data_IF_658896305133
#
_entry.id   IF_658896305133
#
_cell.length_a   1.000
_cell.length_b   1.000
_cell.length_c   1.000
_cell.angle_alpha   90.00
_cell.angle_beta   90.00
_cell.angle_gamma   90.00
#
_symmetry.space_group_name_H-M   'P 1'
#
loop_
_entity.id
_entity.type
_entity.pdbx_description
1 polymer ?
#
# COMPACT_ATOMS: atom_id res chain seq x y z
N UNK A 1 -20.39 -28.29 4.78
CA UNK A 1 -20.88 -27.78 4.02
C UNK A 1 -19.73 -27.14 3.34
N UNK A 2 -19.63 -27.59 1.95
CA UNK A 2 -18.52 -26.84 0.92
C UNK A 2 -19.39 -25.84 0.53
N UNK A 3 -19.21 -24.48 1.03
CA UNK A 3 -19.42 -23.20 0.07
C UNK A 3 -18.85 -23.01 -1.61
N UNK A 4 -19.88 -23.14 -2.18
CA UNK A 4 -20.31 -22.86 -3.49
C UNK A 4 -19.47 -21.62 -4.15
N UNK A 5 -18.61 -21.22 -4.72
CA UNK A 5 -18.16 -19.99 -5.04
C UNK A 5 -18.82 -19.42 -5.70
N UNK A 6 -18.83 -18.29 -4.98
CA UNK A 6 -20.18 -16.96 -5.97
C UNK A 6 -19.63 -16.73 -7.26
N UNK A 7 -19.64 -17.20 -8.37
CA UNK A 7 -19.03 -17.40 -9.34
C UNK A 7 -19.99 -15.90 -10.20
N UNK A 8 -19.02 -14.57 -9.91
CA UNK A 8 -19.58 -13.63 -11.45
C UNK A 8 -19.54 -12.30 -10.19
N UNK A 9 -19.31 -11.89 -8.95
CA UNK A 9 -19.16 -10.92 -7.81
C UNK A 9 -17.27 -10.63 -7.45
N UNK A 10 -16.65 -11.53 -7.48
CA UNK A 10 -15.43 -11.80 -7.29
C UNK A 10 -14.31 -11.20 -8.48
N UNK A 11 -15.14 -11.37 -9.49
CA UNK A 11 -14.48 -11.07 -10.92
C UNK A 11 -14.25 -9.55 -11.14
N UNK A 12 -15.69 -9.09 -10.45
CA UNK A 12 -15.42 -7.07 -10.57
C UNK A 12 -14.98 -6.60 -9.41
N UNK A 13 -14.85 -6.98 -8.35
CA UNK A 13 -14.30 -6.16 -7.12
C UNK A 13 -12.91 -6.16 -7.47
N UNK A 14 -12.60 -4.71 -6.77
CA UNK A 14 -10.87 -4.18 -6.54
C UNK A 14 -11.04 -3.70 -5.57
N UNK A 15 -9.89 -3.57 -4.95
CA UNK A 15 -9.52 -3.19 -3.82
C UNK A 15 -8.60 -2.05 -3.44
N UNK A 16 -8.41 -1.05 -3.07
CA UNK A 16 -6.92 -0.21 -2.59
C UNK A 16 -6.89 -0.33 -1.59
N UNK A 17 -5.61 -0.63 -1.02
CA UNK A 17 -5.55 -0.64 0.45
C UNK A 17 -4.23 0.53 0.63
N UNK A 18 -4.60 1.94 1.02
CA UNK A 18 -3.23 2.86 0.76
C UNK A 18 -3.22 3.03 2.59
N UNK A 19 -2.31 3.70 2.69
CA UNK A 19 -1.70 4.01 3.76
C UNK A 19 0.23 4.32 3.58
N UNK A 20 0.71 5.30 4.88
CA UNK A 20 2.05 5.42 4.72
C UNK A 20 3.09 4.40 5.40
N UNK A 21 4.14 4.46 4.71
CA UNK A 21 5.22 3.34 5.01
C UNK A 21 5.03 2.73 6.78
N UNK A 22 5.12 1.37 6.73
CA UNK A 22 5.07 0.37 8.02
C UNK A 22 3.52 0.43 8.51
N UNK A 23 2.63 0.83 8.07
CA UNK A 23 1.42 0.78 9.01
C UNK A 23 0.43 -0.32 8.64
N UNK A 24 1.25 -1.53 8.32
CA UNK A 24 0.30 -2.81 7.92
C UNK A 24 -0.02 -3.00 6.61
N UNK A 25 -0.13 -2.19 5.62
CA UNK A 25 -0.74 -2.49 4.00
C UNK A 25 -1.38 -3.73 3.81
N UNK A 26 0.59 -4.47 3.54
CA UNK A 26 1.20 -5.67 2.53
C UNK A 26 -0.09 -6.73 3.17
N UNK A 27 0.30 -6.77 4.84
CA UNK A 27 -0.59 -7.54 5.92
C UNK A 27 -2.14 -7.21 5.23
N UNK A 28 -2.77 -6.45 5.42
CA UNK A 28 -4.05 -6.10 5.65
C UNK A 28 -4.53 -6.39 3.97
N UNK A 29 -3.48 -6.07 2.76
CA UNK A 29 -3.86 -6.70 1.94
C UNK A 29 -3.99 -8.09 1.00
N UNK A 30 -3.07 -8.79 1.77
CA UNK A 30 -2.93 -9.98 1.06
C UNK A 30 -3.92 -10.51 2.23
N UNK A 31 -4.64 -10.75 3.32
CA UNK A 31 -5.71 -11.21 4.13
C UNK A 31 -6.94 -10.92 3.42
N UNK A 32 -7.21 -9.96 3.09
CA UNK A 32 -8.29 -9.73 2.23
C UNK A 32 -8.42 -10.25 0.60
N UNK A 33 -6.99 -10.63 -0.23
CA UNK A 33 -6.99 -11.23 -1.08
C UNK A 33 -7.33 -12.75 -0.81
N UNK A 34 -6.47 -13.27 0.20
CA UNK A 34 -6.59 -14.93 0.74
C UNK A 34 -7.86 -15.10 0.94
N UNK A 35 -9.05 -14.25 1.69
CA UNK A 35 -10.10 -14.65 2.18
C UNK A 35 -11.14 -14.42 1.33
N UNK A 36 -11.07 -13.94 0.06
CA UNK A 36 -11.87 -12.62 -1.02
C UNK A 36 -11.53 -14.10 -2.37
N UNK A 37 -10.56 -14.52 -2.28
CA UNK A 37 -10.16 -14.99 -3.52
C UNK A 37 -9.83 -14.45 -4.81
N UNK A 38 -8.78 -12.87 -4.27
CA UNK A 38 -8.42 -12.03 -5.10
C UNK A 38 -6.55 -12.28 -5.50
N UNK A 39 -6.70 -11.59 -6.19
CA UNK A 39 -4.76 -11.10 -6.85
C UNK A 39 -4.69 -10.15 -6.07
N UNK A 40 -3.40 -10.28 -5.29
CA UNK A 40 -2.56 -9.31 -4.91
C UNK A 40 -1.82 -8.88 -5.44
N UNK A 41 -1.48 -7.56 -5.85
CA UNK A 41 -0.58 -6.77 -6.49
C UNK A 41 -0.33 -5.24 -5.29
N UNK A 42 1.48 -4.87 -5.35
CA UNK A 42 1.83 -3.80 -4.52
C UNK A 42 2.73 -3.15 -5.37
N UNK A 43 2.46 -2.06 -5.56
CA UNK A 43 3.40 -0.67 -6.09
C UNK A 43 4.66 -0.41 -6.02
N UNK A 44 4.59 -0.78 -4.59
CA UNK A 44 5.99 -1.12 -4.19
C UNK A 44 6.66 -2.16 -4.60
N UNK A 45 6.15 -3.50 -4.68
CA UNK A 45 7.19 -4.48 -5.19
C UNK A 45 7.39 -4.50 -7.10
N UNK A 46 6.25 -3.79 -7.28
CA UNK A 46 6.37 -3.29 -8.91
C UNK A 46 7.77 -2.49 -9.02
N UNK A 47 7.51 -1.27 -8.64
CA UNK A 47 9.03 -0.10 -8.31
C UNK A 47 9.95 -0.71 -7.91
N UNK A 48 10.25 -2.02 -7.18
CA UNK A 48 11.31 -2.64 -6.69
C UNK A 48 12.02 -3.33 -7.65
N UNK A 49 10.93 -3.87 -8.59
CA UNK A 49 11.26 -5.04 -9.92
C UNK A 49 11.88 -3.91 -10.65
N UNK A 50 11.44 -2.86 -10.90
CA UNK A 50 12.00 -1.61 -11.95
C UNK A 50 13.09 -1.37 -11.37
N UNK A 51 13.94 -1.03 -10.20
CA UNK A 51 15.17 -0.93 -9.71
C UNK A 51 15.97 -1.74 -9.90
N UNK A 52 15.80 -3.03 -9.33
CA UNK A 52 16.58 -4.62 -9.88
C UNK A 52 16.65 -4.61 -11.40
N UNK A 53 15.68 -4.42 -12.17
CA UNK A 53 16.23 -4.16 -13.53
C UNK A 53 17.07 -3.20 -14.09
N UNK A 54 17.38 -1.99 -13.59
CA UNK A 54 18.28 -0.76 -13.47
C UNK A 54 19.71 -1.26 -12.96
N UNK A 55 19.60 -2.15 -12.16
CA UNK A 55 21.07 -2.52 -11.53
C UNK A 55 21.30 -2.48 -9.86
N UNK A 56 19.92 -2.04 -9.46
CA UNK A 56 19.83 -2.27 -7.94
C UNK A 56 20.25 -2.84 -7.36
N UNK A 57 20.75 -4.02 -6.24
CA UNK A 57 20.69 -4.84 -5.95
C UNK A 57 19.68 -5.47 -4.95
N UNK A 58 18.71 -6.68 -5.37
CA UNK A 58 17.85 -7.28 -4.36
C UNK A 58 18.62 -7.60 -2.90
N UNK A 59 17.66 -7.05 -2.58
CA UNK A 59 17.98 -7.45 -0.65
C UNK A 59 16.85 -7.27 -0.46
N UNK A 60 16.08 -8.58 0.47
CA UNK A 60 14.72 -8.90 1.27
C UNK A 60 13.67 -8.19 1.02
N UNK A 61 12.58 -8.30 2.24
CA UNK A 61 11.85 -7.87 2.35
C UNK A 61 11.78 -6.12 3.06
N UNK A 62 13.14 -5.73 3.47
CA UNK A 62 13.09 -4.58 4.11
C UNK A 62 14.32 -3.64 2.93
N UNK A 63 14.02 -4.30 1.91
CA UNK A 63 14.72 -3.23 0.71
C UNK A 63 14.52 -1.97 0.57
N UNK A 64 13.31 -1.52 1.20
CA UNK A 64 12.76 -0.50 0.73
C UNK A 64 13.68 0.75 1.71
N UNK A 65 14.16 0.25 3.04
CA UNK A 65 14.61 0.51 4.39
C UNK A 65 16.18 0.23 4.54
N UNK A 66 16.48 -0.23 3.15
CA UNK A 66 18.43 -0.30 3.51
C UNK A 66 18.78 0.39 2.14
N UNK A 67 19.96 0.87 1.80
CA UNK A 67 20.59 2.27 0.81
C UNK A 67 20.36 1.89 -0.55
N UNK A 68 20.04 1.02 -1.17
CA UNK A 68 19.33 0.85 -2.84
C UNK A 68 18.28 1.17 -2.52
N UNK A 69 17.41 1.10 -1.82
CA UNK A 69 15.89 1.63 -1.97
C UNK A 69 15.86 2.97 -1.28
N UNK A 70 16.72 3.29 -0.44
CA UNK A 70 16.69 5.35 -0.35
C UNK A 70 17.24 6.12 -1.76
N UNK A 71 18.54 4.92 -2.08
CA UNK A 71 18.76 5.87 -3.60
C UNK A 71 18.12 5.73 -4.88
N UNK A 72 17.26 4.61 -4.58
CA UNK A 72 16.09 4.50 -5.50
C UNK A 72 15.05 5.81 -5.52
N UNK A 73 14.77 5.94 -4.07
CA UNK A 73 13.93 7.11 -3.63
C UNK A 73 14.19 8.03 -4.44
N UNK A 74 16.21 8.65 -4.10
CA UNK A 74 16.20 9.67 -4.94
C UNK A 74 15.94 9.80 -6.62
N UNK A 75 16.54 8.88 -6.81
CA UNK A 75 16.15 8.80 -8.66
C UNK A 75 14.86 8.94 -9.04
N UNK A 76 13.93 8.56 -7.92
CA UNK A 76 12.21 8.83 -8.56
C UNK A 76 12.05 10.40 -8.46
N UNK A 77 12.63 10.95 -7.12
CA UNK A 77 12.43 12.39 -7.38
C UNK A 77 12.98 13.10 -8.53
N UNK A 78 13.91 12.87 -9.29
CA UNK A 78 14.23 13.03 -10.43
C UNK A 78 13.73 12.68 -11.77
N UNK A 79 13.12 11.50 -11.50
CA UNK A 79 12.39 10.93 -12.89
C UNK A 79 10.88 9.91 -12.63
N UNK A 80 10.13 11.01 -12.21
CA UNK A 80 8.23 10.69 -12.05
C UNK A 80 8.07 9.43 -13.19
N UNK A 81 8.26 9.59 -14.49
CA UNK A 81 8.22 8.27 -15.55
C UNK A 81 7.64 6.80 -14.26
N UNK A 82 8.39 6.88 -13.70
CA UNK A 82 8.46 5.38 -12.77
C UNK A 82 7.24 5.00 -12.06
N UNK A 83 6.87 6.14 -11.34
CA UNK A 83 6.02 5.91 -10.48
C UNK A 83 4.39 6.23 -11.66
N UNK A 84 4.54 7.30 -12.69
CA UNK A 84 3.48 7.02 -13.55
C UNK A 84 3.24 5.91 -13.67
N UNK A 85 4.39 5.25 -14.55
CA UNK A 85 4.68 3.75 -15.23
C UNK A 85 3.49 2.24 -14.47
N UNK A 86 3.92 2.59 -13.00
CA UNK A 86 3.09 1.66 -11.97
C UNK A 86 1.35 1.69 -12.17
N UNK A 87 1.58 3.22 -11.86
CA UNK A 87 0.00 3.88 -11.40
C UNK A 87 -0.58 3.36 -12.79
N UNK A 88 -0.21 3.26 -14.07
CA UNK A 88 -0.86 2.95 -15.78
C UNK A 88 -1.31 2.01 -15.24
N UNK A 89 -0.07 1.01 -14.83
CA UNK A 89 -0.44 -0.49 -14.70
C UNK A 89 -1.44 -1.24 -13.61
N UNK A 90 -1.20 -0.33 -12.37
CA UNK A 90 -2.20 -0.59 -11.36
C UNK A 90 -3.63 -0.08 -11.32
N UNK A 91 -3.70 0.86 -12.37
CA UNK A 91 -5.16 1.47 -12.75
C UNK A 91 -5.79 0.23 -13.65
N UNK A 92 -4.99 -0.04 -14.66
CA UNK A 92 -5.61 -1.25 -15.59
C UNK A 92 -5.86 -2.20 -14.83
N UNK A 93 -5.26 -2.90 -13.91
CA UNK A 93 -5.54 -3.67 -13.29
C UNK A 93 -6.97 -3.74 -12.50
N UNK A 94 -6.75 -2.43 -11.64
CA UNK A 94 -8.22 -2.48 -11.06
C UNK A 94 -9.51 -1.93 -11.76
N UNK A 95 -9.63 -1.93 -13.31
CA UNK A 95 -10.57 -1.70 -14.06
C UNK A 95 -10.79 -3.03 -14.52
N UNK A 96 -10.20 -3.89 -14.49
CA UNK A 96 -9.93 -4.97 -15.27
C UNK A 96 -10.80 -5.87 -13.43
N UNK A 97 -10.80 -5.48 -12.76
CA UNK A 97 -11.32 -5.79 -11.58
C UNK A 97 -10.85 -7.57 -10.89
N UNK A 98 -11.12 -8.11 -9.88
CA UNK A 98 -10.98 -9.50 -9.09
C UNK A 98 -9.21 -9.32 -8.60
N UNK A 99 -9.08 -7.79 -7.64
CA UNK A 99 -7.83 -7.30 -7.23
C UNK A 99 -7.87 -6.77 -6.18
N UNK A 100 -6.95 -7.05 -5.31
CA UNK A 100 -6.30 -6.35 -4.01
C UNK A 100 -4.98 -5.31 -4.50
N UNK A 101 -4.99 -4.43 -4.37
CA UNK A 101 -4.13 -3.14 -4.62
C UNK A 101 -3.32 -2.37 -3.47
N UNK A 102 -2.13 -2.35 -3.06
CA UNK A 102 -1.55 -1.85 -2.32
C UNK A 102 -0.88 -0.66 -3.01
N UNK A 103 -1.16 0.62 -2.74
CA UNK A 103 -0.53 1.95 -3.45
C UNK A 103 -0.55 3.13 -3.08
N UNK A 104 -0.02 3.82 -3.06
CA UNK A 104 0.20 5.54 -1.91
C UNK A 104 -1.04 6.15 -2.75
N UNK A 105 -0.98 6.50 -3.93
CA UNK A 105 -1.46 7.40 -4.74
C UNK A 105 -2.70 6.57 -5.82
N UNK A 106 -2.90 5.47 -6.08
CA UNK A 106 -4.13 5.07 -6.63
C UNK A 106 -5.57 5.65 -5.99
N UNK A 107 -5.81 5.68 -4.93
CA UNK A 107 -7.33 6.21 -4.54
C UNK A 107 -7.61 7.75 -5.10
N UNK A 108 -6.38 8.50 -5.52
CA UNK A 108 -6.68 9.74 -5.86
C UNK A 108 -7.04 9.52 -7.61
N UNK A 109 -6.28 8.25 -8.06
CA UNK A 109 -6.21 8.15 -9.32
C UNK A 109 -7.03 7.49 -10.05
N UNK A 110 -8.05 6.76 -9.50
CA UNK A 110 -9.51 6.04 -10.12
C UNK A 110 -10.58 6.71 -9.59
N UNK A 111 -11.65 6.72 -10.43
CA UNK A 111 -12.99 6.94 -10.20
C UNK A 111 -14.08 5.87 -9.91
N UNK A 112 -14.01 5.94 -8.76
CA UNK A 112 -15.63 4.40 -8.17
C UNK A 112 -15.08 2.95 -8.95
N UNK A 113 -14.29 2.75 -8.98
CA UNK A 113 -13.85 1.64 -9.56
C UNK A 113 -13.37 0.16 -8.25
N UNK A 114 -13.41 0.81 -7.27
CA UNK A 114 -12.44 0.36 -6.20
C UNK A 114 -12.93 0.75 -4.80
N UNK A 115 -13.33 -0.25 -3.97
CA UNK A 115 -13.29 -0.24 -2.57
C UNK A 115 -11.67 0.79 -1.78
N UNK A 116 -12.11 1.56 -1.47
CA UNK A 116 -10.71 2.56 -1.22
C UNK A 116 -10.69 2.59 0.39
N UNK A 117 -9.35 1.65 1.00
CA UNK A 117 -9.41 1.68 2.40
C UNK A 117 -8.04 2.66 2.70
N UNK A 118 -8.22 3.51 3.91
CA UNK A 118 -6.67 4.17 4.40
C UNK A 118 -6.70 3.42 5.81
N UNK A 119 -5.37 3.41 5.73
CA UNK A 119 -4.86 2.64 7.11
C UNK A 119 -3.74 3.58 7.29
N UNK A 120 -4.24 4.43 8.95
CA UNK A 120 -3.77 5.57 9.12
C UNK A 120 -2.98 4.98 10.77
N UNK A 121 -1.71 5.21 10.77
CA UNK A 121 -0.72 5.08 12.07
C UNK A 121 0.13 6.55 12.12
N UNK A 122 0.23 6.48 13.65
CA UNK A 122 1.17 7.50 14.06
C UNK A 122 2.58 7.18 13.69
N UNK A 123 3.52 8.39 13.59
CA UNK A 123 4.66 7.62 12.89
C UNK A 123 5.74 6.98 14.30
N UNK A 124 5.43 7.48 15.44
CA UNK A 124 6.24 6.15 16.62
C UNK A 124 5.58 5.16 16.22
N UNK A 125 4.60 4.79 16.08
CA UNK A 125 4.12 3.42 15.86
C UNK A 125 4.39 2.60 14.78
N UNK A 126 4.04 3.53 14.05
CA UNK A 126 4.57 3.13 12.65
C UNK A 126 5.95 2.45 12.71
N UNK A 127 7.62 2.99 13.27
CA UNK A 127 8.54 2.86 14.09
C UNK A 127 8.79 2.11 14.78
N UNK A 128 7.75 1.63 15.25
CA UNK A 128 8.02 0.84 16.36
C UNK A 128 7.74 -0.78 15.53
N UNK A 129 6.46 -0.73 15.03
CA UNK A 129 6.69 -2.18 13.92
C UNK A 129 7.83 -1.86 13.07
N UNK A 130 8.35 -0.81 12.73
CA UNK A 130 9.22 -1.37 11.47
C UNK A 130 10.72 -1.80 12.14
N UNK A 131 10.67 -1.62 13.51
CA UNK A 131 11.88 -1.57 14.37
C UNK A 131 11.99 -3.17 14.87
N UNK A 132 10.23 -3.46 15.34
CA UNK A 132 10.40 -5.14 15.72
C UNK A 132 10.61 -6.19 14.48
N UNK A 133 10.07 -5.79 12.98
CA UNK A 133 9.90 -6.16 11.41
C UNK A 133 11.48 -6.95 11.52
N UNK A 134 12.30 -5.74 11.21
CA UNK A 134 13.76 -5.72 10.65
C UNK A 134 14.86 -5.77 11.54
N UNK A 135 14.23 -5.95 12.91
CA UNK A 135 15.05 -5.94 14.14
C UNK A 135 16.29 -5.05 14.42
N UNK A 136 15.79 -3.81 13.80
CA UNK A 136 16.69 -2.82 14.35
C UNK A 136 16.37 -1.94 15.27
N UNK A 137 17.16 -0.93 16.32
CA UNK A 137 17.06 0.14 17.14
C UNK A 137 15.63 1.20 16.43
N UNK A 138 14.67 1.45 17.85
CA UNK A 138 13.45 2.42 17.36
C UNK A 138 13.49 3.82 16.49
N UNK A 139 15.43 4.46 17.20
CA UNK A 139 15.51 5.75 16.79
C UNK A 139 16.00 5.27 15.09
N UNK A 140 16.43 4.52 15.01
CA UNK A 140 17.01 3.98 13.10
C UNK A 140 15.50 4.06 12.90
N UNK A 141 14.58 3.32 13.22
CA UNK A 141 13.40 3.00 12.23
C UNK A 141 12.79 4.45 12.15
N UNK A 142 12.47 5.28 13.10
CA UNK A 142 12.17 6.56 13.68
C UNK A 142 12.79 7.17 12.45
N UNK A 143 14.06 7.28 12.12
CA UNK A 143 14.78 8.16 11.24
C UNK A 143 14.43 7.78 9.63
N UNK A 144 14.16 6.42 9.61
CA UNK A 144 13.48 5.84 7.83
C UNK A 144 12.81 6.17 7.69
N UNK A 145 11.18 5.87 8.34
CA UNK A 145 9.62 6.15 8.55
C UNK A 145 10.13 7.61 7.97
N UNK A 146 10.47 8.94 8.69
CA UNK A 146 10.94 10.06 8.70
C UNK A 146 11.29 10.16 7.36
N UNK A 147 12.29 9.90 6.88
CA UNK A 147 13.23 10.29 5.46
C UNK A 147 11.60 9.66 4.64
N UNK A 148 11.22 8.58 4.40
CA UNK A 148 10.12 8.05 3.67
C UNK A 148 8.83 8.89 3.57
N UNK A 149 8.63 9.19 4.67
CA UNK A 149 7.19 9.76 4.59
C UNK A 149 7.37 11.41 4.09
N UNK A 150 8.50 11.87 4.56
CA UNK A 150 8.53 13.30 3.70
C UNK A 150 8.86 12.96 2.22
N UNK A 151 9.88 12.05 1.69
CA UNK A 151 10.21 12.02 0.15
C UNK A 151 8.72 11.72 -0.32
N UNK A 152 8.25 10.59 -0.02
CA UNK A 152 7.00 10.25 -1.11
C UNK A 152 5.63 11.44 -0.34
N UNK A 153 5.42 12.66 0.26
CA UNK A 153 4.89 13.61 0.45
C UNK A 153 5.22 14.55 -0.36
N UNK A 154 6.50 14.54 -0.71
CA UNK A 154 6.83 15.75 -1.62
C UNK A 154 7.17 15.14 -2.79
N UNK A 155 7.07 13.82 -3.38
CA UNK A 155 7.11 13.30 -4.39
C UNK A 155 5.53 13.51 -5.24
N UNK A 156 4.79 12.87 -4.19
CA UNK A 156 3.58 13.21 -4.74
C UNK A 156 2.62 14.11 -4.56
N UNK A 157 3.24 15.32 -4.05
CA UNK A 157 2.61 16.27 -4.25
C UNK A 157 2.98 17.51 -4.87
N UNK A 158 3.97 16.77 -5.74
CA UNK A 158 4.47 17.54 -6.72
C UNK A 158 4.05 17.03 -8.22
N UNK A 159 3.98 15.57 -8.36
CA UNK A 159 3.62 14.59 -9.55
C UNK A 159 2.05 14.47 -9.22
N UNK A 160 1.64 14.73 -8.61
CA UNK A 160 -0.42 15.27 -8.74
C UNK A 160 -0.98 15.77 -7.72
N UNK A 161 -0.32 16.74 -7.22
CA UNK A 161 -0.61 17.80 -6.12
C UNK A 161 -1.39 17.18 -4.95
N UNK A 162 -1.07 16.03 -4.58
CA UNK A 162 -1.82 14.77 -3.70
C UNK A 162 -1.27 15.01 -2.74
N UNK A 163 -1.95 15.45 -1.77
CA UNK A 163 -1.52 15.70 0.02
C UNK A 163 -2.04 14.15 0.79
N UNK A 164 -0.94 13.70 0.79
CA UNK A 164 -1.28 12.41 1.03
C UNK A 164 -1.77 11.93 2.75
N UNK A 165 -1.87 13.17 3.52
CA UNK A 165 -2.01 12.72 4.69
C UNK A 165 -3.76 14.05 5.02
N UNK A 166 -3.74 14.70 3.84
CA UNK A 166 -4.72 15.62 4.13
C UNK A 166 -5.91 15.63 3.27
N UNK A 167 -5.83 15.29 2.35
CA UNK A 167 -6.86 14.54 1.15
C UNK A 167 -7.12 13.53 1.27
N UNK A 168 -7.92 13.21 2.09
CA UNK A 168 -8.78 11.93 2.53
C UNK A 168 -9.71 11.03 2.67
N UNK A 169 -10.78 12.49 1.92
CA UNK A 169 -12.16 12.60 1.57
C UNK A 169 -12.55 11.82 0.00
N UNK A 170 -11.58 10.97 -0.34
CA UNK A 170 -11.53 10.24 -1.65
C UNK A 170 -11.53 8.34 -1.10
N UNK A 171 -11.47 8.13 0.28
CA UNK A 171 -11.18 7.16 0.64
C UNK A 171 -12.43 6.56 1.00
N UNK A 172 -13.25 5.30 1.15
CA UNK A 172 -14.49 4.81 1.81
C UNK A 172 -14.46 5.16 2.88
N UNK A 173 -13.32 4.40 3.52
CA UNK A 173 -12.97 3.93 4.56
C UNK A 173 -11.69 4.09 5.13
N UNK A 174 -11.71 4.91 6.65
CA UNK A 174 -10.08 5.29 7.63
C UNK A 174 -10.22 4.35 8.12
N UNK A 175 -9.41 3.45 8.53
CA UNK A 175 -8.76 2.52 9.85
C UNK A 175 -7.69 2.97 10.28
N UNK A 176 -7.54 3.82 11.97
CA UNK A 176 -6.64 4.05 12.62
C UNK A 176 -5.92 2.90 13.48
N UNK A 177 -4.76 2.09 13.17
CA UNK A 177 -4.21 1.51 13.55
C UNK A 177 -3.46 1.41 15.11
N UNK A 178 -3.33 2.38 15.35
CA UNK A 178 -2.44 3.03 16.25
C UNK A 178 -2.90 1.67 18.06
N UNK A 179 -4.01 1.45 18.04
CA UNK A 179 -3.99 0.67 19.07
C UNK A 179 -4.63 -0.71 19.16
N UNK A 180 -4.51 -1.03 17.38
CA UNK A 180 -4.79 -2.57 16.86
C UNK A 180 -3.84 -3.19 16.80
N UNK A 181 -3.82 -4.56 17.27
CA UNK A 181 -3.20 -5.99 16.70
C UNK A 181 -3.21 -5.90 15.42
N UNK A 182 -2.17 -6.29 14.71
CA UNK A 182 -2.82 -6.85 12.93
C UNK A 182 -3.71 -7.94 12.85
N UNK A 183 -4.17 -8.48 13.76
CA UNK A 183 -5.60 -9.66 13.46
C UNK A 183 -6.71 -8.32 14.01
N UNK A 184 -6.86 -7.50 14.55
CA UNK A 184 -7.89 -6.76 14.65
C UNK A 184 -7.96 -5.45 13.28
N UNK A 185 -7.32 -5.50 13.03
CA UNK A 185 -6.86 -4.89 11.49
C UNK A 185 -7.70 -5.68 10.36
N UNK A 186 -6.62 -6.77 10.45
CA UNK A 186 -7.26 -7.46 9.21
C UNK A 186 -9.14 -7.99 9.69
N UNK A 187 -9.06 -8.44 10.49
CA UNK A 187 -11.01 -8.88 10.83
C UNK A 187 -11.54 -7.79 9.91
N UNK A 188 -11.59 -6.33 10.68
CA UNK A 188 -12.02 -5.17 10.86
C UNK A 188 -12.32 -4.80 8.84
N UNK A 189 -11.14 -4.77 8.59
CA UNK A 189 -10.85 -4.85 7.10
C UNK A 189 -11.93 -5.53 5.98
N UNK A 190 -11.64 -7.03 6.42
CA UNK A 190 -12.17 -7.90 5.95
C UNK A 190 -13.71 -8.12 6.05
N UNK A 191 -14.55 -7.48 7.03
CA UNK A 191 -15.71 -7.14 7.80
C UNK A 191 -16.05 -6.45 6.92
N UNK A 192 -15.74 -4.80 6.57
CA UNK A 192 -16.15 -4.01 5.65
C UNK A 192 -16.34 -4.41 4.48
N UNK A 193 -15.34 -5.46 3.80
CA UNK A 193 -15.40 -5.96 2.00
C UNK A 193 -16.73 -7.02 2.66
N UNK A 194 -16.65 -7.75 3.11
CA UNK A 194 -17.48 -8.62 3.29
C UNK A 194 -19.03 -8.19 3.15
N UNK A 195 -19.73 -6.93 4.05
CA UNK A 195 -20.81 -6.41 3.92
C UNK A 195 -20.77 -5.35 2.83
N UNK A 196 -19.90 -5.19 1.87
CA UNK A 196 -20.18 -4.76 0.58
C UNK A 196 -20.22 -5.37 -0.66
N UNK A 197 -20.40 -6.74 -0.15
CA UNK A 197 -20.12 -7.99 -1.97
C UNK A 197 -21.43 -8.55 -1.02
N UNK A 198 -22.51 -8.65 0.08
CA UNK A 198 -23.53 -9.19 0.50
C UNK A 198 -24.29 -8.31 0.94
#
# INVERSE_FOLDING_TARGET
>A
MAQTPVQGMGERLSIVVSGLPAVGKTTVARAIADRFNLLYYSGGDILKELAIARGYMHSGSDWWDKEHGIMFLEERESNPEFDKHVDDYLIALVKRGGVVVTSYTLPWLIDGEAIKILLKGSREKRAERMAARDSIPYEEALRIVTIRDERNKSLYKRLYNIDLCKDIDVFDFVINTDHLKAESVIDIACNIVEHLIY
#
